data_IF_239333514001
#
_entry.id   IF_239333514001
#
_cell.length_a   1.000
_cell.length_b   1.000
_cell.length_c   1.000
_cell.angle_alpha   90.00
_cell.angle_beta   90.00
_cell.angle_gamma   90.00
#
_symmetry.space_group_name_H-M   'P 1'
#
loop_
_entity.id
_entity.type
_entity.pdbx_description
1 polymer ?
#
# COMPACT_ATOMS: atom_id res chain seq x y z
N UNK A 1 3.51 9.73 -22.90
CA UNK A 1 4.37 8.49 -22.88
C UNK A 1 4.22 7.52 -23.92
N UNK A 2 3.25 6.86 -24.07
CA UNK A 2 2.74 5.76 -24.98
C UNK A 2 2.77 5.79 -25.93
N UNK A 3 3.55 6.49 -27.05
CA UNK A 3 3.32 6.72 -28.41
C UNK A 3 3.41 5.10 -29.43
N UNK A 4 3.46 5.54 -30.71
CA UNK A 4 3.09 4.34 -31.92
C UNK A 4 5.05 4.35 -32.08
N UNK A 5 5.81 4.33 -30.84
CA UNK A 5 7.10 4.10 -31.31
C UNK A 5 7.61 2.99 -30.35
N UNK A 6 8.92 2.16 -30.58
CA UNK A 6 9.60 1.48 -29.52
C UNK A 6 10.14 1.81 -28.28
N UNK A 7 9.10 0.99 -26.81
CA UNK A 7 9.34 1.59 -26.08
C UNK A 7 10.08 0.80 -25.34
N UNK A 8 11.26 1.09 -24.27
CA UNK A 8 11.26 -0.13 -23.26
C UNK A 8 11.30 0.91 -21.78
N UNK A 9 10.47 -0.16 -21.16
CA UNK A 9 10.18 0.17 -19.77
C UNK A 9 11.29 -0.57 -18.64
N UNK A 10 12.03 0.00 -17.68
CA UNK A 10 12.48 -0.84 -16.34
C UNK A 10 11.06 -0.12 -15.32
N UNK A 11 11.13 -1.25 -14.74
CA UNK A 11 10.56 -0.67 -13.00
C UNK A 11 11.37 -1.90 -12.33
N UNK A 12 11.64 -1.61 -10.87
CA UNK A 12 12.07 -2.79 -9.98
C UNK A 12 11.12 -3.22 -9.08
N UNK A 13 10.67 -3.89 -8.44
CA UNK A 13 9.57 -4.49 -7.85
C UNK A 13 9.84 -5.02 -6.15
N UNK A 14 11.00 -5.70 -6.34
CA UNK A 14 11.58 -5.74 -4.65
C UNK A 14 12.66 -4.89 -4.48
N UNK A 15 12.50 -3.96 -3.57
CA UNK A 15 13.02 -3.43 -3.02
C UNK A 15 12.66 -2.06 -2.32
N UNK A 16 13.79 -0.99 -2.01
CA UNK A 16 13.52 0.06 -0.77
C UNK A 16 12.37 1.31 -2.22
N UNK A 17 12.40 1.10 -3.47
CA UNK A 17 11.87 2.01 -3.99
C UNK A 17 10.56 1.16 -4.90
N UNK A 18 10.52 -0.32 -4.82
CA UNK A 18 9.97 -1.00 -5.43
C UNK A 18 8.35 -0.59 -5.64
N UNK A 19 7.86 -0.22 -6.89
CA UNK A 19 6.49 -0.07 -6.92
C UNK A 19 5.12 -1.22 -6.23
N UNK A 20 5.91 -1.92 -5.49
CA UNK A 20 4.71 -3.06 -5.77
C UNK A 20 4.56 -4.12 -6.80
N UNK A 21 3.73 -5.43 -6.72
CA UNK A 21 3.88 -5.78 -7.76
C UNK A 21 1.99 -5.57 -8.50
N UNK A 22 1.03 -5.20 -7.51
CA UNK A 22 0.16 -4.46 -7.94
C UNK A 22 0.27 -3.42 -9.67
N UNK A 23 1.06 -2.43 -9.30
CA UNK A 23 1.46 -1.98 -11.16
C UNK A 23 1.90 -2.22 -11.71
N UNK A 24 2.78 -3.43 -11.76
CA UNK A 24 3.64 -4.51 -12.87
C UNK A 24 2.51 -5.26 -13.03
N UNK A 25 1.46 -5.29 -12.61
CA UNK A 25 0.02 -6.49 -13.00
C UNK A 25 -0.67 -6.01 -13.64
N UNK A 26 -1.27 -4.65 -13.09
CA UNK A 26 -2.09 -4.26 -13.61
C UNK A 26 -1.81 -2.97 -14.78
N UNK A 27 -0.52 -2.55 -15.02
CA UNK A 27 -0.09 -2.45 -16.54
C UNK A 27 0.62 -3.26 -17.33
N UNK A 28 0.79 -4.04 -17.09
CA UNK A 28 1.55 -5.03 -17.47
C UNK A 28 -0.44 -5.45 -18.30
N UNK A 29 -1.30 -6.04 -17.48
CA UNK A 29 -2.92 -6.43 -17.41
C UNK A 29 -3.17 -5.10 -18.91
N UNK A 30 -2.75 -3.90 -18.57
CA UNK A 30 -3.45 -3.14 -19.62
C UNK A 30 -2.79 -3.18 -20.84
N UNK A 31 -1.75 -3.18 -20.68
CA UNK A 31 -0.73 -3.60 -22.08
C UNK A 31 -1.18 -5.13 -22.82
N UNK A 32 -1.26 -6.24 -21.96
CA UNK A 32 -2.00 -6.99 -22.80
C UNK A 32 -3.42 -6.97 -23.29
N UNK A 33 -4.28 -6.57 -22.32
CA UNK A 33 -5.72 -6.09 -23.05
C UNK A 33 -5.86 -5.09 -24.32
N UNK A 34 -4.54 -3.86 -24.33
CA UNK A 34 -4.30 -2.89 -25.67
C UNK A 34 -3.86 -4.09 -26.83
N UNK A 35 -2.92 -5.26 -26.35
CA UNK A 35 -2.50 -5.94 -27.39
C UNK A 35 -3.50 -7.06 -28.23
N UNK A 36 -4.11 -7.66 -27.36
CA UNK A 36 -5.66 -8.00 -27.73
C UNK A 36 -6.36 -7.78 -28.60
N UNK A 37 -6.75 -6.48 -28.24
CA UNK A 37 -7.99 -5.81 -28.55
C UNK A 37 -7.68 -5.60 -29.98
N UNK A 38 -6.52 -5.55 -30.61
CA UNK A 38 -6.05 -5.21 -32.11
C UNK A 38 -6.29 -6.15 -32.88
N UNK A 39 -6.30 -7.61 -32.48
CA UNK A 39 -6.40 -9.12 -32.60
C UNK A 39 -8.04 -9.39 -33.04
N UNK A 40 -8.70 -8.84 -32.59
CA UNK A 40 -10.11 -9.20 -32.61
C UNK A 40 -11.55 -7.88 -32.65
N UNK A 41 -10.79 -7.00 -34.32
CA UNK A 41 -11.63 -6.48 -34.89
C UNK A 41 -11.96 -6.98 -36.43
N UNK A 42 -13.27 -7.88 -36.27
CA UNK A 42 -13.38 -8.88 -37.64
C UNK A 42 -13.26 -8.25 -38.76
N UNK A 43 -13.72 -8.87 -39.88
CA UNK A 43 -14.13 -9.01 -41.50
C UNK A 43 -15.04 -8.12 -41.24
N UNK A 44 -15.25 -6.67 -41.78
CA UNK A 44 -15.78 -5.61 -42.69
C UNK A 44 -15.12 -4.06 -43.18
N UNK A 45 -15.23 -4.26 -44.10
CA UNK A 45 -15.16 -3.30 -45.12
C UNK A 45 -14.50 -2.14 -45.43
N UNK A 46 -13.62 -1.55 -45.70
CA UNK A 46 -13.14 -0.48 -46.76
C UNK A 46 -12.56 0.59 -46.14
N UNK A 47 -11.28 1.38 -46.54
CA UNK A 47 -10.46 2.42 -46.46
C UNK A 47 -10.77 3.33 -45.71
N UNK A 48 -9.12 2.67 -45.09
CA UNK A 48 -8.18 3.72 -44.74
C UNK A 48 -6.90 3.43 -44.68
N UNK A 49 -5.93 3.37 -45.20
CA UNK A 49 -4.70 3.34 -45.30
C UNK A 49 -3.85 4.04 -43.55
N UNK A 50 -4.11 3.47 -42.16
CA UNK A 50 -3.28 3.85 -41.05
C UNK A 50 -3.23 2.25 -40.49
N UNK A 51 -1.52 2.19 -40.64
CA UNK A 51 -0.98 0.54 -40.23
C UNK A 51 -1.11 0.86 -39.17
N UNK A 52 -1.88 0.82 -38.04
CA UNK A 52 -1.69 0.26 -36.90
C UNK A 52 -1.00 -1.07 -36.46
N UNK A 53 0.76 -0.97 -36.68
CA UNK A 53 1.77 -2.09 -36.09
C UNK A 53 0.37 -2.42 -34.44
N UNK A 54 0.19 -3.31 -34.45
CA UNK A 54 -0.38 -4.53 -33.37
C UNK A 54 1.05 -3.98 -32.38
N UNK A 55 0.47 -3.41 -31.14
CA UNK A 55 1.79 -3.15 -30.15
C UNK A 55 2.05 -4.28 -29.73
N UNK A 56 3.37 -5.17 -29.44
CA UNK A 56 3.96 -6.40 -29.11
C UNK A 56 4.16 -6.00 -27.95
N UNK A 57 4.07 -6.77 -26.83
CA UNK A 57 4.42 -6.85 -25.61
C UNK A 57 5.38 -7.84 -24.93
N UNK A 58 7.10 -7.28 -25.11
CA UNK A 58 7.75 -8.80 -24.30
C UNK A 58 8.24 -8.20 -22.87
N UNK A 59 7.76 -9.56 -21.74
CA UNK A 59 8.13 -9.30 -20.09
C UNK A 59 9.48 -9.97 -20.50
N UNK A 60 10.72 -9.23 -19.84
CA UNK A 60 11.96 -9.82 -19.41
C UNK A 60 12.04 -9.53 -17.65
N UNK A 61 12.94 -10.32 -16.92
CA UNK A 61 12.83 -10.49 -15.32
C UNK A 61 14.41 -10.63 -15.50
N UNK A 62 14.73 -10.11 -14.75
CA UNK A 62 16.06 -9.65 -14.17
C UNK A 62 16.55 -10.21 -12.37
N UNK A 63 16.35 -11.55 -12.04
CA UNK A 63 16.75 -12.10 -10.69
C UNK A 63 17.86 -12.59 -10.05
N UNK A 64 18.56 -12.61 -11.41
CA UNK A 64 20.39 -12.71 -10.90
C UNK A 64 20.74 -11.04 -10.71
N UNK A 65 21.54 -11.12 -9.14
CA UNK A 65 22.13 -9.99 -8.32
C UNK A 65 23.78 -10.11 -8.96
N UNK A 66 24.07 -9.16 -9.34
CA UNK A 66 25.51 -8.67 -9.80
C UNK A 66 26.38 -8.28 -8.70
N UNK A 67 25.83 -7.71 -7.50
CA UNK A 67 26.85 -7.88 -6.43
C UNK A 67 26.98 -8.61 -5.14
N UNK A 68 26.24 -9.48 -4.87
CA UNK A 68 26.35 -10.62 -4.62
C UNK A 68 25.78 -12.30 -4.71
N UNK A 69 25.90 -13.33 -4.33
CA UNK A 69 25.71 -14.96 -4.91
C UNK A 69 24.00 -14.52 -4.75
N UNK A 70 23.29 -15.58 -5.98
CA UNK A 70 21.87 -15.84 -4.87
C UNK A 70 21.83 -16.71 -3.99
N UNK A 71 21.17 -16.42 -3.03
CA UNK A 71 20.88 -16.96 -2.17
C UNK A 71 21.90 -16.52 -0.74
N UNK A 72 22.11 -15.52 -1.27
CA UNK A 72 22.58 -14.55 0.56
C UNK A 72 21.52 -14.75 1.22
N UNK A 73 22.00 -15.46 2.48
CA UNK A 73 21.50 -15.15 4.04
C UNK A 73 21.15 -13.95 4.55
N UNK A 74 22.16 -13.08 4.53
CA UNK A 74 21.93 -11.51 4.52
C UNK A 74 20.84 -11.05 4.09
N UNK A 75 20.98 -11.12 2.75
CA UNK A 75 19.81 -10.93 1.88
C UNK A 75 18.74 -11.43 2.28
N UNK A 76 18.24 -12.49 2.30
CA UNK A 76 16.76 -13.06 3.07
C UNK A 76 16.84 -12.73 4.29
N UNK A 77 17.68 -12.74 5.43
CA UNK A 77 17.09 -12.21 6.42
C UNK A 77 16.42 -10.56 6.21
N UNK A 78 17.11 -9.63 5.75
CA UNK A 78 16.74 -8.55 5.25
C UNK A 78 15.44 -8.17 4.71
N UNK A 79 15.58 -8.96 3.46
CA UNK A 79 14.14 -8.95 2.89
C UNK A 79 12.97 -9.68 3.70
N UNK A 80 13.12 -10.64 4.28
CA UNK A 80 12.42 -10.85 5.71
C UNK A 80 11.55 -9.96 7.05
N UNK A 81 12.80 -9.55 7.35
CA UNK A 81 12.93 -8.25 8.16
C UNK A 81 11.83 -7.46 7.94
N UNK A 82 12.58 -6.76 6.68
CA UNK A 82 11.73 -5.21 5.90
C UNK A 82 10.15 -5.70 5.37
N UNK A 83 9.76 -7.08 5.53
CA UNK A 83 8.46 -7.29 4.65
C UNK A 83 8.55 -7.46 3.05
N UNK A 84 9.99 -7.05 2.62
CA UNK A 84 9.59 -6.85 0.98
C UNK A 84 9.58 -7.95 0.14
N UNK A 85 9.03 -9.24 0.56
CA UNK A 85 8.62 -10.48 -0.16
C UNK A 85 7.24 -10.61 -0.21
N UNK A 86 6.89 -9.14 0.13
CA UNK A 86 5.05 -9.08 0.31
C UNK A 86 4.41 -9.55 -0.59
N UNK A 87 4.89 -10.51 -1.67
CA UNK A 87 3.90 -11.12 -2.63
C UNK A 87 2.80 -12.32 -2.45
N UNK A 88 2.96 -12.60 -1.66
CA UNK A 88 2.42 -13.51 -0.85
C UNK A 88 0.94 -13.13 -0.43
N UNK A 89 -0.04 -12.60 -1.58
CA UNK A 89 -1.09 -12.85 -1.53
C UNK A 89 -2.26 -14.15 -1.08
N UNK A 90 -2.26 -14.55 -0.10
CA UNK A 90 -2.95 -15.94 0.30
C UNK A 90 -4.11 -15.85 -0.92
N UNK A 91 -4.24 -16.77 -1.59
CA UNK A 91 -5.31 -16.86 -2.74
C UNK A 91 -7.07 -16.59 -1.64
N UNK A 92 -8.12 -15.97 -1.94
CA UNK A 92 -9.20 -15.78 -1.49
C UNK A 92 -9.79 -17.10 -0.93
N UNK A 93 -9.80 -17.61 0.00
CA UNK A 93 -9.84 -19.17 0.18
C UNK A 93 -11.78 -19.60 -0.01
N UNK A 94 -12.15 -18.59 0.21
CA UNK A 94 -14.22 -18.04 0.46
C UNK A 94 -14.34 -16.89 0.01
N UNK A 95 -14.89 -16.78 -0.97
CA UNK A 95 -15.52 -15.77 -1.43
C UNK A 95 -15.48 -14.33 -0.67
N UNK A 96 -15.61 -13.44 -1.33
CA UNK A 96 -15.88 -11.93 -0.25
C UNK A 96 -17.21 -11.77 0.87
N UNK A 97 -16.59 -12.53 2.14
CA UNK A 97 -17.96 -12.46 2.93
C UNK A 97 -18.78 -10.73 3.25
N UNK A 98 -20.06 -10.86 3.22
CA UNK A 98 -20.88 -9.49 3.38
C UNK A 98 -20.51 -8.76 4.76
N UNK A 99 -20.40 -7.55 4.10
CA UNK A 99 -19.94 -6.48 5.14
C UNK A 99 -20.15 -6.70 6.56
N UNK A 100 -21.70 -7.06 6.82
CA UNK A 100 -22.60 -7.06 7.97
C UNK A 100 -21.54 -8.21 9.22
N UNK A 101 -20.83 -9.18 8.60
CA UNK A 101 -20.13 -9.80 9.15
C UNK A 101 -18.67 -9.54 8.97
N UNK A 102 -18.37 -8.74 8.59
CA UNK A 102 -16.52 -8.19 9.16
C UNK A 102 -16.53 -7.11 10.56
N UNK A 103 -15.42 -7.11 11.20
CA UNK A 103 -15.62 -6.47 12.11
C UNK A 103 -14.00 -5.75 11.55
N UNK A 104 -14.19 -4.66 12.65
CA UNK A 104 -12.90 -3.87 12.55
C UNK A 104 -12.08 -4.48 14.04
N UNK A 105 -11.10 -4.42 13.44
CA UNK A 105 -10.03 -4.87 15.19
C UNK A 105 -9.07 -4.10 15.45
N UNK A 106 -9.04 -3.72 16.29
CA UNK A 106 -7.96 -2.73 17.02
C UNK A 106 -6.65 -3.72 17.05
N UNK A 107 -5.47 -3.61 16.65
CA UNK A 107 -4.53 -4.14 16.60
C UNK A 107 -3.45 -3.41 17.40
N UNK A 108 -2.84 -4.31 18.36
CA UNK A 108 -1.95 -4.27 19.91
C UNK A 108 -0.43 -4.38 18.65
N UNK A 109 -0.03 -2.98 18.52
CA UNK A 109 1.54 -2.64 18.34
C UNK A 109 2.88 -3.62 18.90
N UNK A 110 2.36 -3.88 19.80
CA UNK A 110 3.80 -4.29 21.06
C UNK A 110 3.97 -5.95 20.46
N UNK A 111 2.45 -6.77 20.30
CA UNK A 111 2.28 -7.76 19.96
C UNK A 111 2.44 -8.14 18.43
N UNK A 112 2.36 -7.07 17.23
CA UNK A 112 2.35 -7.29 16.03
C UNK A 112 3.98 -7.41 15.71
N UNK A 113 4.87 -6.45 16.63
CA UNK A 113 6.22 -6.12 16.65
C UNK A 113 7.12 -7.13 17.04
N UNK A 114 6.21 -8.52 17.62
CA UNK A 114 6.89 -9.30 19.26
C UNK A 114 7.45 -10.48 18.12
N UNK A 115 8.26 -10.26 17.11
CA UNK A 115 8.56 -11.23 16.23
C UNK A 115 8.63 -13.20 16.23
N UNK A 116 7.09 -13.43 16.84
CA UNK A 116 6.49 -14.28 17.24
C UNK A 116 6.07 -14.94 15.26
N UNK A 117 6.26 -16.24 15.01
CA UNK A 117 5.87 -16.55 14.15
C UNK A 117 4.49 -16.65 12.91
N UNK A 118 3.24 -16.33 14.12
CA UNK A 118 2.31 -16.01 13.56
C UNK A 118 2.11 -14.05 13.43
N UNK A 119 2.50 -13.82 14.56
CA UNK A 119 2.71 -12.29 14.34
C UNK A 119 3.27 -12.05 12.83
N UNK A 120 4.32 -12.23 12.50
CA UNK A 120 5.79 -12.03 11.53
C UNK A 120 4.56 -12.24 10.10
N UNK A 121 3.77 -13.70 10.21
CA UNK A 121 2.82 -14.12 9.14
C UNK A 121 2.04 -13.12 8.91
N UNK A 122 1.18 -12.31 9.47
CA UNK A 122 -0.01 -11.36 9.90
C UNK A 122 1.01 -10.22 9.52
N UNK A 123 1.64 -9.30 9.94
CA UNK A 123 2.61 -8.13 9.44
C UNK A 123 2.60 -8.34 8.09
N UNK A 124 3.56 -9.13 7.78
CA UNK A 124 3.69 -9.68 6.00
C UNK A 124 2.55 -9.61 5.31
N UNK A 125 1.59 -9.86 5.65
CA UNK A 125 -0.19 -9.83 5.14
C UNK A 125 -0.48 -8.45 5.22
N UNK A 126 -0.25 -7.84 6.13
CA UNK A 126 -0.73 -6.31 6.65
C UNK A 126 0.12 -5.50 5.19
N UNK A 127 1.24 -5.35 5.66
CA UNK A 127 2.11 -4.82 4.55
C UNK A 127 2.25 -5.19 2.88
N UNK A 128 1.79 -6.13 2.82
CA UNK A 128 1.78 -6.52 1.68
C UNK A 128 0.56 -6.14 0.56
N UNK A 129 -0.84 -5.70 1.76
CA UNK A 129 -1.72 -4.80 1.53
C UNK A 129 -1.48 -3.66 1.39
N UNK A 130 -0.28 -2.84 1.75
CA UNK A 130 -0.01 -1.57 1.80
C UNK A 130 0.20 -1.46 0.69
N UNK A 131 1.75 -2.66 0.11
CA UNK A 131 1.97 -2.52 -0.64
C UNK A 131 1.18 -2.33 -2.34
N UNK A 132 0.47 -3.39 -1.64
CA UNK A 132 -0.56 -3.44 -3.10
C UNK A 132 -1.52 -1.95 -3.51
N UNK A 133 -1.94 -1.45 -2.42
CA UNK A 133 -3.03 -0.27 -2.84
C UNK A 133 -2.34 0.76 -3.00
N UNK A 134 -0.90 1.14 -2.81
CA UNK A 134 -0.35 2.57 -2.64
C UNK A 134 1.17 2.55 -3.23
N UNK A 135 0.68 3.54 -4.24
CA UNK A 135 1.69 3.52 -5.52
C UNK A 135 3.37 4.19 -5.40
N UNK A 136 3.39 4.23 -4.21
CA UNK A 136 5.02 4.35 -3.53
C UNK A 136 4.85 3.85 -2.10
N UNK A 137 5.68 3.15 -1.67
CA UNK A 137 6.12 2.85 -0.40
C UNK A 137 7.66 3.20 0.16
N UNK A 138 8.22 3.54 1.29
CA UNK A 138 9.57 2.89 1.30
C UNK A 138 9.42 2.25 2.87
N UNK A 139 10.75 1.44 2.65
CA UNK A 139 10.64 0.92 4.69
C UNK A 139 10.46 1.53 5.57
N UNK A 140 10.99 2.91 5.52
CA UNK A 140 10.93 3.92 6.94
C UNK A 140 9.53 3.92 7.04
N UNK A 141 8.33 3.80 6.64
CA UNK A 141 6.98 3.03 6.78
C UNK A 141 7.11 2.46 8.18
N UNK A 142 7.51 1.39 7.84
CA UNK A 142 7.17 0.14 8.85
C UNK A 142 7.93 0.70 9.99
N UNK A 143 9.02 1.55 10.15
CA UNK A 143 9.64 2.22 11.17
C UNK A 143 8.92 3.57 12.10
N UNK A 144 8.41 4.24 11.46
CA UNK A 144 7.09 5.14 11.32
C UNK A 144 5.91 4.55 12.24
N UNK A 145 5.43 3.16 11.74
CA UNK A 145 4.50 2.28 12.21
C UNK A 145 4.67 1.75 13.55
N UNK A 146 6.13 1.17 13.99
CA UNK A 146 6.17 0.62 15.41
C UNK A 146 7.04 1.22 16.43
N UNK A 147 7.66 3.14 15.95
CA UNK A 147 8.50 3.58 16.71
C UNK A 147 6.98 4.94 17.25
N UNK A 148 6.03 5.43 16.58
CA UNK A 148 5.26 6.68 16.94
C UNK A 148 3.96 6.40 17.17
N UNK A 149 4.23 7.13 18.63
CA UNK A 149 3.08 6.74 19.27
C UNK A 149 1.51 6.40 19.14
N UNK A 150 1.38 7.68 18.40
CA UNK A 150 0.03 8.71 18.04
C UNK A 150 -0.69 7.45 16.70
N UNK A 151 0.17 6.76 16.14
CA UNK A 151 0.05 5.52 15.19
C UNK A 151 -0.79 4.21 15.83
N UNK A 152 -2.39 4.31 15.49
CA UNK A 152 -2.65 3.19 15.60
C UNK A 152 -3.16 2.72 14.44
N UNK A 153 -3.31 0.98 14.19
CA UNK A 153 -3.78 0.26 13.58
C UNK A 153 -4.71 -0.42 13.52
N UNK A 154 -5.87 -0.41 12.59
CA UNK A 154 -7.09 -1.31 12.79
C UNK A 154 -6.85 -2.24 11.39
N UNK A 155 -7.51 -3.14 11.59
CA UNK A 155 -7.92 -4.16 10.46
C UNK A 155 -9.28 -4.48 10.38
N UNK A 156 -9.67 -4.55 9.44
CA UNK A 156 -11.01 -5.34 9.16
C UNK A 156 -10.57 -6.44 8.54
N UNK A 157 -11.36 -7.50 9.56
CA UNK A 157 -11.38 -9.00 9.59
C UNK A 157 -12.73 -9.85 8.80
N UNK A 158 -11.98 -10.71 8.04
CA UNK A 158 -13.33 -11.65 7.80
C UNK A 158 -13.68 -12.55 8.84
N UNK A 159 -15.23 -13.16 8.93
CA UNK A 159 -15.53 -13.96 10.10
C UNK A 159 -14.89 -14.80 10.27
N UNK A 160 -14.29 -14.86 11.80
CA UNK A 160 -13.16 -15.41 12.63
C UNK A 160 -13.91 -16.93 12.93
N UNK A 161 -14.01 -18.21 12.04
CA UNK A 161 -14.17 -19.22 12.70
C UNK A 161 -13.22 -19.75 14.25
N UNK A 162 -14.26 -19.64 15.43
CA UNK A 162 -13.23 -19.91 16.72
C UNK A 162 -12.93 -21.21 16.91
N UNK A 163 -12.97 -22.46 15.80
CA UNK A 163 -13.24 -24.03 15.78
C UNK A 163 -11.27 -24.19 14.89
N UNK A 164 -10.90 -23.19 13.83
CA UNK A 164 -10.39 -22.87 12.95
C UNK A 164 -8.50 -22.36 13.64
N UNK A 165 -7.59 -23.21 13.35
CA UNK A 165 -6.43 -22.46 13.44
C UNK A 165 -5.30 -21.69 12.85
N UNK A 166 -6.36 -21.05 12.07
CA UNK A 166 -6.09 -20.37 10.26
C UNK A 166 -5.83 -19.17 10.78
N UNK A 167 -4.76 -18.09 10.60
CA UNK A 167 -4.55 -16.67 10.61
C UNK A 167 -5.78 -16.32 9.63
N UNK A 168 -6.91 -15.20 9.96
CA UNK A 168 -7.85 -14.73 9.66
C UNK A 168 -7.36 -13.74 8.32
N UNK A 169 -8.17 -13.69 7.55
CA UNK A 169 -7.86 -13.03 6.48
C UNK A 169 -8.27 -11.33 6.21
N UNK A 170 -6.91 -10.56 6.15
CA UNK A 170 -7.08 -8.88 5.91
C UNK A 170 -7.45 -8.75 5.09
N UNK A 171 -9.11 -8.03 5.21
CA UNK A 171 -9.98 -7.21 4.19
C UNK A 171 -9.11 -6.10 3.42
N UNK A 172 -9.33 -5.38 4.67
CA UNK A 172 -8.85 -4.03 4.68
C UNK A 172 -8.13 -3.46 5.79
N UNK A 173 -7.00 -2.38 6.02
CA UNK A 173 -6.30 -2.13 6.56
C UNK A 173 -6.58 -0.58 6.86
N UNK A 174 -6.78 0.07 7.85
CA UNK A 174 -6.84 1.33 8.37
C UNK A 174 -5.52 1.96 9.31
N UNK A 175 -4.50 3.12 9.04
CA UNK A 175 -3.32 3.46 9.73
C UNK A 175 -4.21 4.69 9.82
N UNK A 176 -4.40 5.32 11.42
CA UNK A 176 -4.78 6.52 11.86
C UNK A 176 -3.48 7.18 13.00
N UNK A 177 -3.73 8.18 12.42
CA UNK A 177 -2.69 9.04 13.35
C UNK A 177 -3.51 10.02 14.34
N UNK A 178 -3.27 10.03 15.41
CA UNK A 178 -3.80 10.99 16.52
C UNK A 178 -2.75 12.50 16.42
N UNK A 179 -3.64 13.29 15.97
CA UNK A 179 -2.77 14.56 16.17
C UNK A 179 -3.25 15.88 16.61
N UNK A 180 -2.49 16.63 17.31
CA UNK A 180 -3.39 17.88 17.80
C UNK A 180 -2.71 17.91 19.35
N UNK A 181 -3.66 18.68 20.39
CA UNK A 181 -3.21 19.08 21.72
C UNK A 181 -1.99 19.89 21.93
N UNK A 182 -1.93 20.34 21.30
CA UNK A 182 -0.62 21.00 21.00
C UNK A 182 -0.30 22.55 21.80
N UNK A 183 0.67 23.01 22.73
CA UNK A 183 0.55 24.47 23.51
C UNK A 183 0.53 25.48 22.59
N UNK A 184 -0.20 26.34 22.96
CA UNK A 184 -0.61 27.87 22.35
C UNK A 184 1.05 28.01 22.39
N UNK A 185 1.73 28.14 23.39
CA UNK A 185 3.05 28.81 23.02
C UNK A 185 3.64 27.63 22.71
N UNK A 186 3.94 26.87 22.30
CA UNK A 186 4.44 25.92 20.81
C UNK A 186 4.40 26.78 19.84
N UNK A 187 2.61 26.55 19.45
CA UNK A 187 2.28 27.44 18.30
C UNK A 187 2.62 28.60 17.83
N UNK A 188 2.59 29.33 19.06
CA UNK A 188 3.47 30.83 18.32
C UNK A 188 4.70 31.04 18.26
N UNK A 189 5.38 30.38 18.92
CA UNK A 189 6.64 29.84 18.64
C UNK A 189 7.22 29.19 17.35
N UNK A 190 6.54 28.12 16.95
CA UNK A 190 6.51 27.43 15.82
C UNK A 190 6.24 28.54 14.22
N UNK A 191 5.02 29.19 14.64
CA UNK A 191 4.75 29.98 13.77
C UNK A 191 5.77 31.33 12.99
N UNK A 192 5.68 32.05 14.48
CA UNK A 192 7.12 32.66 14.63
C UNK A 192 8.44 32.36 14.03
N UNK A 193 8.42 31.23 13.97
CA UNK A 193 10.01 30.62 13.59
C UNK A 193 9.80 29.60 12.39
N UNK A 194 8.66 30.04 11.53
CA UNK A 194 8.54 29.02 10.73
C UNK A 194 9.23 27.49 10.81
N UNK A 195 9.04 26.93 12.08
CA UNK A 195 9.12 25.54 12.06
C UNK A 195 8.20 24.77 13.25
N UNK A 196 8.10 23.83 12.02
CA UNK A 196 7.54 22.64 12.01
C UNK A 196 7.58 21.21 12.47
N UNK A 197 6.64 21.17 13.69
CA UNK A 197 7.19 19.91 14.29
C UNK A 197 6.55 19.04 13.75
N UNK A 198 7.34 17.35 13.88
CA UNK A 198 7.18 16.26 13.46
C UNK A 198 5.87 15.41 13.94
N UNK A 199 5.12 15.45 13.27
CA UNK A 199 4.06 14.74 13.11
C UNK A 199 2.42 14.90 13.29
N UNK A 200 2.33 16.65 14.05
CA UNK A 200 0.96 17.52 13.74
C UNK A 200 0.92 18.13 12.38
N UNK A 201 0.86 17.19 11.22
CA UNK A 201 0.66 17.89 9.54
C UNK A 201 -0.58 18.92 9.74
N UNK A 202 -1.63 18.60 10.15
CA UNK A 202 -2.93 19.02 9.58
C UNK A 202 -2.93 20.27 10.49
N UNK A 203 -3.04 20.21 11.76
CA UNK A 203 -3.07 21.47 13.08
C UNK A 203 -1.78 22.50 12.23
N UNK A 204 -0.79 22.14 12.18
CA UNK A 204 0.61 23.17 11.49
C UNK A 204 -0.29 23.91 9.98
N UNK A 205 -0.53 23.26 9.17
CA UNK A 205 -0.90 23.84 8.03
C UNK A 205 -2.02 24.70 8.01
N UNK A 206 -2.91 24.39 9.20
CA UNK A 206 -4.03 25.04 8.95
C UNK A 206 -3.84 26.47 9.84
N UNK A 207 -2.72 25.93 11.00
CA UNK A 207 -2.55 27.40 11.68
C UNK A 207 -1.38 28.32 10.94
N UNK A 208 -0.65 27.46 9.91
CA UNK A 208 0.09 28.22 9.08
C UNK A 208 -0.41 29.17 8.00
N UNK A 209 -1.47 28.56 7.23
CA UNK A 209 -2.11 28.68 6.54
C UNK A 209 -3.83 30.33 6.64
N UNK A 210 -3.82 30.17 8.16
CA UNK A 210 -5.40 30.63 8.47
C UNK A 210 -5.20 31.33 9.43
N UNK A 211 -3.94 31.48 10.29
CA UNK A 211 -3.01 32.29 11.13
C UNK A 211 -4.29 32.17 12.69
N UNK A 212 -4.89 30.51 12.24
CA UNK A 212 -5.34 30.22 13.82
C UNK A 212 -4.85 29.56 14.48
N UNK A 213 -4.78 29.91 15.84
CA UNK A 213 -3.62 29.49 16.87
C UNK A 213 -4.41 28.54 17.88
N UNK A 214 -6.03 28.78 17.28
CA UNK A 214 -6.88 27.72 18.51
C UNK A 214 -6.95 26.57 17.83
N UNK A 215 -7.02 26.27 16.46
CA UNK A 215 -7.03 24.93 15.73
C UNK A 215 -6.36 24.03 16.61
N UNK A 216 -4.33 24.09 16.29
CA UNK A 216 -3.93 22.94 16.92
C UNK A 216 -4.12 22.40 18.60
N UNK A 217 -4.82 23.28 19.34
CA UNK A 217 -5.38 22.66 20.78
C UNK A 217 -6.15 21.79 20.44
N UNK A 218 -7.18 21.75 19.42
CA UNK A 218 -8.14 20.62 19.44
C UNK A 218 -7.22 19.13 19.05
N UNK A 219 -7.66 18.29 19.62
CA UNK A 219 -7.48 16.88 18.95
C UNK A 219 -8.32 16.11 18.63
N UNK A 220 -7.23 15.63 17.13
CA UNK A 220 -8.21 15.22 16.01
C UNK A 220 -7.37 14.17 15.85
N UNK A 221 -8.50 13.06 14.55
CA UNK A 221 -7.62 11.86 14.26
C UNK A 221 -7.38 11.95 12.85
N UNK A 222 -6.07 12.00 12.27
CA UNK A 222 -5.76 12.19 10.72
C UNK A 222 -5.90 10.27 10.19
N UNK A 223 -6.53 10.00 9.21
CA UNK A 223 -6.59 9.41 8.40
C UNK A 223 -5.03 9.17 7.35
N UNK A 224 -4.23 8.75 7.73
CA UNK A 224 -2.62 8.10 7.61
C UNK A 224 -2.68 7.16 6.00
N UNK A 225 -2.67 6.22 6.20
CA UNK A 225 -3.77 5.15 4.81
C UNK A 225 -4.80 4.42 5.27
N UNK A 226 -5.45 3.61 3.84
CA UNK A 226 -6.22 3.19 3.84
C UNK A 226 -6.06 1.95 2.73
N UNK A 227 -5.58 0.82 3.41
CA UNK A 227 -5.18 -0.42 2.61
C UNK A 227 -6.20 -1.06 2.42
N UNK A 228 -6.90 -1.40 0.97
CA UNK A 228 -8.09 -2.41 0.36
C UNK A 228 -6.90 -3.39 -0.25
N UNK A 229 -7.96 -4.23 -0.15
CA UNK A 229 -7.36 -5.66 -1.12
C UNK A 229 -7.56 -5.82 -2.39
N UNK A 230 -6.80 -5.79 -3.52
CA UNK A 230 -7.30 -5.33 -4.97
C UNK A 230 -8.77 -6.27 -5.36
N UNK A 231 -8.40 -7.46 -5.41
CA UNK A 231 -9.77 -7.91 -6.10
C UNK A 231 -10.90 -7.41 -5.17
N UNK A 232 -10.79 -6.64 -4.25
CA UNK A 232 -12.40 -6.59 -3.13
C UNK A 232 -12.09 -4.56 -3.88
N UNK A 233 -11.74 -4.52 -4.56
CA UNK A 233 -12.05 -3.11 -4.11
C UNK A 233 -13.66 -2.55 -4.94
N UNK A 234 -14.40 -3.61 -5.58
CA UNK A 234 -15.88 -3.40 -6.13
C UNK A 234 -17.02 -3.62 -4.91
N UNK A 235 -16.33 -4.38 -3.75
CA UNK A 235 -17.16 -4.29 -2.67
C UNK A 235 -16.62 -2.98 -2.05
N UNK A 236 -17.53 -2.04 -1.36
CA UNK A 236 -17.81 -0.80 -1.06
C UNK A 236 -17.39 -1.11 1.01
N UNK A 237 -16.86 -1.59 1.38
CA UNK A 237 -16.42 -2.03 2.93
C UNK A 237 -16.72 -0.73 3.75
N UNK A 238 -16.29 0.61 3.19
CA UNK A 238 -16.57 1.60 4.05
C UNK A 238 -17.28 2.38 4.26
N UNK A 239 -18.57 2.12 3.06
CA UNK A 239 -19.47 2.73 3.46
C UNK A 239 -20.87 2.52 4.02
N UNK A 240 -21.41 2.68 5.12
CA UNK A 240 -22.21 2.16 5.90
C UNK A 240 -22.20 3.23 7.20
#
# INVERSE_FOLDING_TARGET
MLGPYLIFLASTINGYEGTGRSLSLKLLQQLRTQTVGSNSHGKNEEQNEKTFIGRQLHELTLDESIRYKPGDAVEQWLCDLLCLNATIQAPILSGCPPPDMCQLYYINRDTLFSYHKASELFLQRLVSLYVASHYKNTPNDLQMMSDAPAHHLFCLLGPVDTNKKTLPEILAVLQICLEGEVSKSSVSEGLSRGRRASGDLIPWTIAQQYQDEDFPVLAGARIVRIATHPDYHRVCFFIT
#
